data_IF_725843708786
#
_entry.id   IF_725843708786
#
_cell.length_a   1.000
_cell.length_b   1.000
_cell.length_c   1.000
_cell.angle_alpha   90.00
_cell.angle_beta   90.00
_cell.angle_gamma   90.00
#
_symmetry.space_group_name_H-M   'P 1'
#
loop_
_entity.id
_entity.type
_entity.pdbx_description
1 polymer ?
#
# COMPACT_ATOMS: atom_id res chain seq x y z
N UNK A 1 -0.67 7.97 14.24
CA UNK A 1 -1.71 6.66 14.08
C UNK A 1 -2.03 6.27 15.21
N UNK A 2 -2.96 6.61 15.80
CA UNK A 2 -3.16 5.79 17.12
C UNK A 2 -5.10 4.48 16.87
N UNK A 3 -4.48 3.18 17.48
CA UNK A 3 -5.38 2.04 17.36
C UNK A 3 -6.42 2.24 18.53
N UNK A 4 -7.44 2.75 18.77
CA UNK A 4 -8.39 2.31 19.97
C UNK A 4 -8.83 0.89 20.37
N UNK A 5 -8.24 0.68 21.10
CA UNK A 5 -8.91 -0.61 21.76
C UNK A 5 -9.24 -0.54 23.35
N UNK A 6 -10.09 -1.54 23.35
CA UNK A 6 -10.05 -1.96 24.59
C UNK A 6 -9.46 -1.59 26.07
N UNK A 7 -9.49 -0.79 26.96
CA UNK A 7 -8.62 -1.02 28.05
C UNK A 7 -8.53 -2.14 28.38
N UNK A 8 -6.94 -2.84 28.39
CA UNK A 8 -6.54 -3.99 29.00
C UNK A 8 -6.44 -4.89 27.57
N UNK A 9 -6.80 -4.32 26.67
CA UNK A 9 -6.61 -5.12 25.05
C UNK A 9 -5.23 -4.68 24.24
N UNK A 10 -4.37 -6.09 23.95
CA UNK A 10 -2.76 -6.02 23.44
C UNK A 10 -3.17 -5.05 22.04
N UNK A 11 -2.36 -4.13 21.62
CA UNK A 11 -2.97 -3.90 19.88
C UNK A 11 -1.81 -4.45 19.53
N UNK A 12 -2.48 -5.45 18.87
CA UNK A 12 -1.28 -6.11 17.27
C UNK A 12 -1.39 -5.19 16.26
N UNK A 13 -0.22 -4.56 15.60
CA UNK A 13 0.18 -4.08 14.98
C UNK A 13 -0.21 -4.90 13.60
N UNK A 14 -0.84 -4.51 12.72
CA UNK A 14 -1.21 -5.31 10.81
C UNK A 14 0.35 -5.22 10.91
N UNK A 15 0.30 -6.14 10.28
CA UNK A 15 1.82 -7.14 9.92
C UNK A 15 1.66 -6.70 7.81
N UNK A 16 2.47 -6.06 7.75
CA UNK A 16 2.39 -6.18 6.15
C UNK A 16 3.37 -7.23 5.33
N UNK A 17 3.66 -7.75 6.10
CA UNK A 17 4.18 -9.61 5.69
C UNK A 17 3.46 -10.53 5.93
N UNK A 18 2.31 -10.29 6.68
CA UNK A 18 0.72 -11.37 6.18
C UNK A 18 0.35 -11.26 4.92
N UNK A 19 -0.28 -12.64 4.65
CA UNK A 19 -0.49 -12.46 3.30
C UNK A 19 -2.23 -12.12 3.63
N UNK A 20 -2.59 -12.04 4.67
CA UNK A 20 -3.78 -12.21 5.02
C UNK A 20 -4.12 -10.60 5.54
N UNK A 21 -3.68 -9.83 5.20
CA UNK A 21 -3.75 -8.39 5.78
C UNK A 21 -4.47 -7.89 4.61
N UNK A 22 -5.62 -6.80 4.73
CA UNK A 22 -6.16 -6.47 3.55
C UNK A 22 -5.58 -4.58 3.84
N UNK A 23 -5.30 -4.27 3.10
CA UNK A 23 -4.64 -3.02 3.05
C UNK A 23 -5.92 -2.04 2.11
N UNK A 24 -5.98 -1.04 2.87
CA UNK A 24 -6.82 0.09 2.42
C UNK A 24 -6.09 1.92 1.96
N UNK A 25 -6.52 2.14 1.06
CA UNK A 25 -6.37 3.52 0.72
C UNK A 25 -6.92 4.48 1.53
N UNK A 26 -6.48 5.54 1.70
CA UNK A 26 -6.70 6.65 2.56
C UNK A 26 -6.66 8.08 1.65
N UNK A 27 -7.72 8.92 1.71
CA UNK A 27 -8.20 10.50 1.16
C UNK A 27 -8.22 10.50 -0.71
N UNK A 28 -7.20 9.38 -1.30
CA UNK A 28 -7.21 9.15 -2.45
C UNK A 28 -7.34 7.69 -3.11
N UNK A 29 -8.63 7.35 -3.77
CA UNK A 29 -8.40 5.85 -4.80
C UNK A 29 -6.95 5.66 -5.11
N UNK A 30 -6.64 3.85 -5.13
CA UNK A 30 -5.20 3.83 -5.55
C UNK A 30 -5.38 3.97 -6.90
N UNK A 31 -6.35 3.47 -7.66
CA UNK A 31 -6.67 4.11 -9.21
C UNK A 31 -6.02 5.78 -9.54
N UNK A 32 -6.22 6.56 -8.60
CA UNK A 32 -6.09 7.91 -9.08
C UNK A 32 -4.95 8.45 -8.15
N UNK A 33 -3.52 7.49 -7.35
CA UNK A 33 -2.41 7.66 -7.12
C UNK A 33 -1.57 7.13 -8.41
N UNK A 34 -2.58 6.41 -8.72
CA UNK A 34 -1.58 5.74 -9.62
C UNK A 34 -1.58 6.49 -11.12
N UNK A 35 -2.59 7.00 -11.80
CA UNK A 35 -2.46 7.54 -12.58
C UNK A 35 -1.41 9.34 -12.32
N UNK A 36 -0.88 9.48 -11.07
CA UNK A 36 0.12 10.77 -10.94
C UNK A 36 1.05 10.50 -11.09
N UNK A 37 1.50 8.94 -10.51
CA UNK A 37 2.77 8.30 -11.42
C UNK A 37 3.10 9.10 -12.07
N UNK A 38 4.98 9.59 -12.06
CA UNK A 38 5.34 9.70 -13.74
C UNK A 38 6.19 8.93 -14.23
N UNK A 39 6.33 8.76 -15.53
CA UNK A 39 7.10 7.79 -16.44
C UNK A 39 8.61 7.31 -15.53
N UNK A 40 8.78 8.50 -14.94
CA UNK A 40 10.35 7.66 -13.78
C UNK A 40 9.69 7.47 -13.09
N UNK A 41 8.72 6.39 -12.43
CA UNK A 41 8.08 5.70 -11.38
C UNK A 41 8.08 6.56 -10.08
N UNK A 42 8.49 7.67 -10.04
CA UNK A 42 7.90 9.13 -9.13
C UNK A 42 6.51 9.18 -9.07
N UNK A 43 5.70 9.50 -7.88
CA UNK A 43 4.67 9.90 -7.21
C UNK A 43 5.02 11.73 -6.60
N UNK A 44 4.70 12.81 -7.49
CA UNK A 44 4.67 13.76 -7.08
C UNK A 44 3.69 14.08 -6.24
N UNK A 45 4.25 14.56 -4.00
CA UNK A 45 3.26 14.72 -3.48
C UNK A 45 3.73 16.05 -2.95
N UNK A 46 2.29 16.65 -2.28
CA UNK A 46 2.47 18.06 -1.89
C UNK A 46 2.23 17.71 -0.40
N UNK A 47 2.86 18.49 -0.08
CA UNK A 47 3.44 19.12 1.36
C UNK A 47 2.89 20.59 1.70
N UNK A 48 1.69 20.88 1.67
CA UNK A 48 1.26 22.67 1.46
C UNK A 48 1.71 22.74 0.26
N UNK A 49 2.78 23.60 0.30
CA UNK A 49 3.25 24.64 -0.83
C UNK A 49 4.19 23.75 -1.75
N UNK A 50 4.95 22.74 -0.67
CA UNK A 50 6.03 21.94 -1.38
C UNK A 50 5.65 21.07 -1.93
N UNK A 51 5.79 20.45 -3.23
CA UNK A 51 6.03 19.07 -4.01
C UNK A 51 7.14 18.29 -3.67
N UNK A 52 7.05 17.07 -3.70
CA UNK A 52 8.26 16.74 -3.72
C UNK A 52 8.45 15.14 -4.27
N UNK A 53 9.21 14.94 -4.97
CA UNK A 53 9.16 13.45 -6.14
C UNK A 53 9.23 12.18 -5.48
N UNK A 54 8.09 11.08 -5.34
CA UNK A 54 8.31 10.30 -4.21
C UNK A 54 8.57 8.66 -4.96
N UNK A 55 10.02 7.82 -4.92
CA UNK A 55 10.32 7.34 -5.55
C UNK A 55 9.67 5.91 -5.05
N UNK A 56 8.49 5.03 -6.27
CA UNK A 56 8.07 3.67 -5.72
C UNK A 56 8.54 2.97 -7.04
N UNK A 57 8.33 2.08 -6.69
CA UNK A 57 8.49 0.60 -7.72
C UNK A 57 7.81 0.38 -8.72
N UNK A 58 8.33 0.66 -9.70
CA UNK A 58 7.50 0.60 -11.41
C UNK A 58 6.57 0.00 -11.17
N UNK A 59 6.12 -1.58 -10.45
CA UNK A 59 5.29 -2.57 -10.31
C UNK A 59 3.77 -1.73 -9.17
N UNK A 60 4.52 -0.81 -8.67
CA UNK A 60 3.41 0.00 -7.95
C UNK A 60 2.39 0.45 -8.71
N UNK A 61 2.59 0.98 -9.55
CA UNK A 61 1.79 1.92 -10.65
C UNK A 61 0.70 0.25 -11.26
N UNK A 62 0.54 -1.15 -11.27
CA UNK A 62 -0.17 -1.87 -11.83
C UNK A 62 -0.59 -2.72 -10.34
N UNK A 63 -0.07 -2.28 -8.88
CA UNK A 63 -0.47 -2.87 -7.98
C UNK A 63 -1.67 -1.77 -7.30
N UNK A 64 -1.43 -0.54 -7.30
CA UNK A 64 -2.53 0.68 -6.42
C UNK A 64 -3.79 0.21 -7.17
N UNK A 65 -4.27 0.21 -7.97
CA UNK A 65 -5.11 0.04 -8.35
C UNK A 65 -6.26 -0.85 -8.01
N UNK A 66 -5.52 -1.84 -7.37
CA UNK A 66 -5.98 -3.20 -6.75
C UNK A 66 -5.85 -3.21 -5.57
N UNK A 67 -5.81 -2.38 -4.90
CA UNK A 67 -6.40 -2.23 -3.34
C UNK A 67 -6.99 -1.39 -3.43
N UNK A 68 -8.58 -2.11 -2.64
CA UNK A 68 -10.20 -1.33 -2.56
C UNK A 68 -10.52 -1.90 -1.21
N UNK A 69 -9.75 -2.19 -0.44
CA UNK A 69 -10.02 -2.32 0.91
C UNK A 69 -10.60 -3.40 1.28
N UNK A 70 -10.49 -4.81 0.11
CA UNK A 70 -11.41 -5.99 0.74
C UNK A 70 -10.49 -6.92 0.41
N UNK A 71 -10.01 -6.53 -0.69
CA UNK A 71 -9.12 -7.70 -1.25
C UNK A 71 -7.68 -7.93 0.00
N UNK A 72 -7.01 -9.69 0.42
CA UNK A 72 -5.90 -9.63 0.85
C UNK A 72 -4.33 -9.36 0.43
N UNK A 73 -3.61 -9.31 0.90
CA UNK A 73 -2.11 -8.73 0.19
C UNK A 73 -1.77 -10.08 -0.72
N UNK A 74 -2.47 -11.29 -0.27
CA UNK A 74 -2.13 -12.75 -0.76
C UNK A 74 -3.28 -12.43 -2.47
N UNK A 75 -4.03 -12.09 -2.09
CA UNK A 75 -4.95 -11.71 -3.72
C UNK A 75 -4.17 -10.78 -4.65
N UNK A 76 -3.79 -9.83 -4.09
CA UNK A 76 -2.47 -8.88 -4.91
C UNK A 76 -1.52 -9.74 -5.47
N UNK A 77 -1.17 -10.44 -4.26
CA UNK A 77 0.29 -11.44 -5.12
C UNK A 77 0.00 -12.60 -6.02
N UNK A 78 -1.58 -12.99 -5.71
CA UNK A 78 -2.05 -13.60 -7.27
C UNK A 78 -2.36 -13.22 -8.19
N UNK A 79 -2.89 -12.15 -7.84
CA UNK A 79 -3.75 -11.10 -9.32
C UNK A 79 -2.23 -10.76 -10.00
N UNK A 80 -1.08 -10.13 -9.12
CA UNK A 80 0.11 -9.45 -10.07
C UNK A 80 1.04 -10.76 -10.55
N UNK A 81 0.54 -12.26 -10.18
CA UNK A 81 1.71 -13.37 -10.49
C UNK A 81 0.63 -13.64 -12.05
N UNK A 82 -0.67 -13.61 -12.44
CA UNK A 82 -0.91 -13.82 -14.02
C UNK A 82 -0.55 -12.78 -14.32
N UNK A 83 0.37 -11.76 -14.30
CA UNK A 83 1.11 -10.73 -14.91
C UNK A 83 2.19 -10.81 -14.75
N UNK A 84 3.08 -11.81 -14.31
CA UNK A 84 4.33 -12.16 -14.92
C UNK A 84 4.96 -11.84 -13.26
N UNK A 85 4.33 -11.24 -12.39
CA UNK A 85 5.19 -10.80 -11.18
C UNK A 85 5.44 -12.25 -10.22
N UNK A 86 6.23 -12.60 -9.57
CA UNK A 86 6.44 -13.98 -8.82
C UNK A 86 6.51 -13.55 -7.57
N UNK A 87 5.55 -14.57 -6.31
CA UNK A 87 5.24 -14.16 -5.25
C UNK A 87 6.77 -13.34 -4.72
N UNK A 88 8.17 -13.91 -4.71
CA UNK A 88 9.02 -13.87 -4.11
C UNK A 88 9.46 -12.13 -4.72
N UNK A 89 8.99 -11.44 -5.46
CA UNK A 89 9.24 -10.54 -6.47
C UNK A 89 7.97 -9.54 -5.91
N UNK A 90 7.04 -9.55 -5.57
CA UNK A 90 5.71 -9.18 -5.27
C UNK A 90 6.06 -8.78 -4.05
N UNK A 91 6.72 -9.77 -2.82
CA UNK A 91 6.77 -9.66 -2.00
C UNK A 91 7.35 -8.03 -1.26
N UNK A 92 8.84 -8.14 -2.10
CA UNK A 92 9.69 -6.88 -2.08
C UNK A 92 8.99 -5.64 -2.70
N UNK A 93 7.95 -5.64 -4.00
CA UNK A 93 7.51 -4.79 -4.20
C UNK A 93 6.71 -3.90 -3.47
N UNK A 94 5.59 -5.22 -2.33
CA UNK A 94 4.82 -4.81 -1.62
C UNK A 94 5.28 -3.79 -0.66
N UNK A 95 6.35 -4.57 0.28
CA UNK A 95 6.90 -3.75 1.34
C UNK A 95 7.52 -2.66 1.08
N UNK A 96 8.14 -2.10 -0.12
CA UNK A 96 8.69 -0.61 -0.26
C UNK A 96 7.41 -0.27 -0.67
N UNK A 97 6.55 -0.43 -1.24
CA UNK A 97 5.23 0.22 -1.58
C UNK A 97 4.69 0.89 -0.13
N UNK A 98 4.17 0.01 0.46
CA UNK A 98 3.47 -0.37 1.69
C UNK A 98 4.05 0.65 2.70
N UNK A 99 5.43 0.38 2.91
CA UNK A 99 6.36 1.54 3.90
C UNK A 99 6.41 2.96 3.54
N UNK A 100 6.53 3.28 2.17
CA UNK A 100 6.67 4.19 1.53
C UNK A 100 5.41 5.17 1.69
N UNK A 101 4.43 4.46 1.29
CA UNK A 101 2.58 5.08 0.71
C UNK A 101 2.14 5.13 2.54
N UNK A 102 2.46 4.37 3.63
CA UNK A 102 2.35 4.21 5.03
C UNK A 102 3.43 5.69 5.92
N UNK A 103 3.92 5.89 5.32
CA UNK A 103 5.14 7.02 6.12
C UNK A 103 4.43 8.40 5.21
N UNK A 104 3.35 8.34 3.95
CA UNK A 104 2.77 9.24 3.45
C UNK A 104 1.24 9.46 3.97
N UNK A 105 0.68 8.44 4.75
CA UNK A 105 -0.86 8.49 5.45
C UNK A 105 -1.28 8.19 4.22
N UNK A 106 -0.91 7.06 3.17
CA UNK A 106 -1.98 6.83 1.62
C UNK A 106 -2.65 5.84 1.94
N UNK A 107 -1.79 4.63 2.28
CA UNK A 107 -2.12 3.60 2.88
C UNK A 107 -1.80 2.57 3.91
N UNK A 108 -2.98 2.10 4.18
CA UNK A 108 -3.38 1.39 6.06
C UNK A 108 -3.05 -0.21 5.83
N UNK A 109 -3.09 -0.78 6.50
CA UNK A 109 -4.13 -2.44 6.68
C UNK A 109 -4.91 -2.37 7.74
N UNK A 110 -6.04 -3.06 7.55
CA UNK A 110 -7.36 -3.23 8.66
C UNK A 110 -6.81 -3.42 9.69
N UNK A 111 -7.33 -3.44 11.01
CA UNK A 111 -7.02 -4.69 11.98
C UNK A 111 -7.55 -5.78 12.09
N UNK A 112 -6.68 -6.76 12.43
CA UNK A 112 -6.85 -8.24 12.47
C UNK A 112 -8.18 -8.77 13.37
N UNK A 113 -9.14 -9.43 12.92
CA UNK A 113 -10.08 -9.79 13.40
C UNK A 113 -9.97 -9.96 14.96
#
# INVERSE_FOLDING_TARGET
MAYVVRKGTGITRPDASSFDAVPVMREIPGIELAKQMRPDHTLPFAFGTLVVPIPLPPQARGLLPLIDGERTVGDLAAILATRGVPENKFRTVWQETFQTLERLNRVLLLPPA
#
